data_IF_170456371474
#
_entry.id   IF_170456371474
#
_cell.length_a   1.000
_cell.length_b   1.000
_cell.length_c   1.000
_cell.angle_alpha   90.00
_cell.angle_beta   90.00
_cell.angle_gamma   90.00
#
_symmetry.space_group_name_H-M   'P 1'
#
loop_
_entity.id
_entity.type
_entity.pdbx_description
1 polymer ?
#
# COMPACT_ATOMS: atom_id res chain seq x y z
N UNK A 1 -5.71 15.56 16.76
CA UNK A 1 -5.64 14.87 15.39
C UNK A 1 -6.90 14.59 15.15
N UNK A 2 -7.34 14.96 13.59
CA UNK A 2 -8.73 14.61 13.36
C UNK A 2 -8.82 13.40 12.18
N UNK A 3 -9.41 12.39 13.15
CA UNK A 3 -9.63 10.85 12.17
C UNK A 3 -10.60 10.92 10.74
N UNK A 4 -10.98 12.25 10.14
CA UNK A 4 -12.24 12.39 9.19
C UNK A 4 -11.36 13.12 7.79
N UNK A 5 -9.95 13.06 7.78
CA UNK A 5 -8.80 13.13 6.44
C UNK A 5 -8.29 11.94 6.15
N UNK A 6 -9.15 11.12 7.36
CA UNK A 6 -7.88 9.64 6.65
C UNK A 6 -9.06 8.69 5.57
N UNK A 7 -9.69 9.03 4.51
CA UNK A 7 -10.88 8.42 3.97
C UNK A 7 -9.79 7.67 2.99
N UNK A 8 -9.88 6.35 3.11
CA UNK A 8 -9.00 5.21 2.29
C UNK A 8 -7.83 4.37 2.31
N UNK A 9 -7.74 4.16 3.34
CA UNK A 9 -6.91 3.20 3.25
C UNK A 9 -6.56 2.13 2.14
N UNK A 10 -4.98 2.42 1.38
CA UNK A 10 -5.07 1.25 0.07
C UNK A 10 -4.76 -0.41 1.03
N UNK A 11 -5.56 -1.32 0.49
CA UNK A 11 -5.30 -2.40 0.88
C UNK A 11 -4.24 -2.86 0.14
N UNK A 12 -2.95 -3.37 0.83
CA UNK A 12 -2.01 -4.18 0.41
C UNK A 12 -2.29 -5.82 0.14
N UNK A 13 -2.30 -5.88 -0.62
CA UNK A 13 -2.71 -7.90 -1.20
C UNK A 13 -3.83 -8.20 -1.95
N UNK A 14 -4.12 -7.03 -2.40
CA UNK A 14 -4.89 -7.54 -3.35
C UNK A 14 -4.21 -7.56 -4.50
N UNK A 15 -4.43 -8.37 -5.90
CA UNK A 15 -4.32 -7.86 -7.22
C UNK A 15 -4.88 -6.23 -8.08
N UNK A 16 -5.00 -5.36 -7.06
CA UNK A 16 -5.97 -4.13 -8.01
C UNK A 16 -6.36 -3.13 -7.02
N UNK A 17 -6.46 -1.95 -7.17
CA UNK A 17 -7.31 -0.72 -6.27
C UNK A 17 -8.55 -1.38 -5.37
N UNK A 18 -8.78 -1.06 -4.46
CA UNK A 18 -9.97 -1.18 -3.33
C UNK A 18 -10.02 0.24 -2.73
N UNK A 19 -11.34 0.79 -2.90
CA UNK A 19 -11.70 2.22 -2.75
C UNK A 19 -13.23 1.66 -1.90
N UNK A 20 -13.09 2.00 -0.42
CA UNK A 20 -14.47 1.59 0.26
C UNK A 20 -14.87 3.14 0.57
N UNK A 21 -16.16 3.76 0.09
CA UNK A 21 -16.87 4.46 0.66
C UNK A 21 -17.94 4.38 1.52
N UNK A 22 -18.45 5.24 2.68
CA UNK A 22 -19.27 4.81 3.52
C UNK A 22 -20.77 4.68 3.21
N UNK A 23 -21.55 4.03 4.12
CA UNK A 23 -23.00 3.60 3.21
C UNK A 23 -23.63 4.68 3.14
N UNK A 24 -23.64 5.98 3.26
CA UNK A 24 -23.96 6.93 2.92
C UNK A 24 -23.42 8.28 2.31
N UNK A 25 -22.60 8.07 1.54
CA UNK A 25 -22.75 8.47 -0.05
C UNK A 25 -23.10 8.92 -0.60
N UNK A 26 -23.27 10.15 -1.30
CA UNK A 26 -23.88 11.09 -1.69
C UNK A 26 -23.33 10.33 -3.40
N UNK A 27 -23.74 10.61 -3.91
CA UNK A 27 -23.46 11.04 -5.52
C UNK A 27 -22.19 11.66 -5.70
N UNK A 28 -22.22 12.63 -5.41
CA UNK A 28 -20.60 13.85 -5.20
C UNK A 28 -19.33 12.56 -4.84
N UNK A 29 -19.95 12.12 -3.54
CA UNK A 29 -18.50 11.16 -2.70
C UNK A 29 -18.93 10.01 -3.45
N UNK A 30 -19.42 9.67 -4.71
CA UNK A 30 -18.86 8.53 -5.66
C UNK A 30 -18.71 8.78 -6.37
N UNK A 31 -18.85 9.77 -7.41
CA UNK A 31 -17.84 10.12 -8.27
C UNK A 31 -16.47 10.80 -8.45
N UNK A 32 -16.03 11.24 -6.89
CA UNK A 32 -14.95 11.33 -6.48
C UNK A 32 -14.18 10.03 -5.56
N UNK A 33 -14.95 9.00 -5.60
CA UNK A 33 -14.02 7.51 -5.48
C UNK A 33 -13.92 6.97 -6.82
N UNK A 34 -14.97 7.18 -7.92
CA UNK A 34 -14.25 6.75 -9.18
C UNK A 34 -12.96 7.82 -9.80
N UNK A 35 -13.06 9.08 -9.83
CA UNK A 35 -11.79 10.00 -9.97
C UNK A 35 -10.77 9.35 -8.99
N UNK A 36 -10.55 9.01 -7.71
CA UNK A 36 -10.06 8.75 -7.55
C UNK A 36 -9.03 7.47 -7.81
N UNK A 37 -9.87 6.76 -8.36
CA UNK A 37 -9.82 5.23 -8.19
C UNK A 37 -8.74 5.21 -10.01
N UNK A 38 -9.14 6.03 -10.40
CA UNK A 38 -8.62 6.30 -12.06
C UNK A 38 -7.42 6.99 -11.94
N UNK A 39 -7.53 7.79 -11.16
CA UNK A 39 -5.77 8.73 -11.04
C UNK A 39 -4.68 7.96 -10.45
N UNK A 40 -5.49 6.89 -9.14
CA UNK A 40 -4.39 5.81 -8.75
C UNK A 40 -3.87 4.59 -9.90
N UNK A 41 -4.71 4.65 -10.56
CA UNK A 41 -4.34 3.72 -12.08
C UNK A 41 -3.20 4.61 -13.02
N UNK A 42 -3.83 5.31 -13.32
CA UNK A 42 -2.82 6.09 -14.50
C UNK A 42 -1.33 6.93 -14.12
N UNK A 43 -1.12 6.63 -12.47
CA UNK A 43 -0.68 7.47 -11.86
C UNK A 43 0.41 5.77 -11.69
N UNK A 44 0.15 5.02 -12.10
CA UNK A 44 1.09 3.49 -11.85
C UNK A 44 1.04 3.42 -9.96
N UNK A 45 -0.14 3.43 -9.49
CA UNK A 45 0.53 3.77 -7.83
C UNK A 45 0.47 2.19 -7.52
N UNK A 46 -0.45 1.09 -8.30
CA UNK A 46 -0.13 -0.82 -7.80
C UNK A 46 1.72 -0.92 -8.21
N UNK A 47 1.99 -0.73 -9.31
CA UNK A 47 3.24 -1.05 -9.90
C UNK A 47 4.51 -0.21 -8.71
N UNK A 48 4.33 1.10 -8.65
CA UNK A 48 5.01 1.54 -7.35
C UNK A 48 5.10 0.86 -6.38
N UNK A 49 3.77 0.89 -5.46
CA UNK A 49 3.85 -0.44 -4.52
C UNK A 49 4.60 -1.21 -4.58
N UNK A 50 4.40 -2.58 -5.53
CA UNK A 50 5.04 -3.44 -5.78
C UNK A 50 6.46 -3.52 -5.83
N UNK A 51 6.86 -2.44 -6.21
CA UNK A 51 8.50 -2.33 -6.84
C UNK A 51 9.00 -1.71 -5.31
N UNK A 52 8.59 -1.35 -4.72
CA UNK A 52 8.98 -0.74 -3.39
C UNK A 52 9.04 -2.31 -2.53
N UNK A 53 8.06 -2.73 -2.47
CA UNK A 53 7.95 -3.57 -1.64
C UNK A 53 8.86 -4.91 -1.85
N UNK A 54 9.17 -5.21 -3.31
CA UNK A 54 10.56 -6.16 -3.88
C UNK A 54 11.55 -5.57 -3.37
N UNK A 55 11.77 -4.37 -3.42
CA UNK A 55 13.21 -3.12 -3.02
C UNK A 55 12.87 -3.46 -1.61
N UNK A 56 12.42 -3.53 -0.73
CA UNK A 56 12.14 -3.45 0.78
C UNK A 56 12.52 -5.27 0.88
N UNK A 57 12.40 -6.14 0.56
CA UNK A 57 12.33 -7.46 0.59
C UNK A 57 13.87 -7.60 0.44
N UNK A 58 14.41 -7.23 -1.14
CA UNK A 58 15.60 -7.57 -1.45
C UNK A 58 16.62 -6.62 -0.29
N UNK A 59 16.71 -5.76 0.15
CA UNK A 59 17.22 -4.73 0.67
C UNK A 59 17.60 -5.77 3.00
N UNK A 60 16.59 -6.70 2.53
CA UNK A 60 16.44 -7.25 4.17
C UNK A 60 16.77 -9.21 3.83
N UNK A 61 16.54 -9.26 2.51
CA UNK A 61 16.90 -10.85 2.17
C UNK A 61 18.61 -10.90 1.62
N UNK A 62 19.18 -9.23 1.97
CA UNK A 62 20.58 -8.78 1.13
C UNK A 62 21.55 -8.75 2.44
N UNK A 63 20.92 -9.10 3.74
CA UNK A 63 21.87 -8.77 4.77
C UNK A 63 22.12 -10.54 5.36
N UNK A 64 23.16 -10.51 5.09
CA UNK A 64 24.19 -11.98 5.27
C UNK A 64 24.72 -11.80 6.79
N UNK A 65 24.01 -11.03 7.48
CA UNK A 65 24.95 -10.47 8.81
C UNK A 65 24.58 -10.12 10.35
N UNK A 66 23.42 -11.28 10.90
CA UNK A 66 23.34 -11.75 12.48
C UNK A 66 23.36 -13.27 12.71
N UNK A 67 24.08 -13.92 12.50
CA UNK A 67 24.55 -15.12 13.55
C UNK A 67 26.09 -15.14 13.57
N UNK A 68 26.67 -14.50 13.91
CA UNK A 68 28.56 -14.99 14.57
C UNK A 68 28.36 -15.11 16.11
N UNK A 69 28.39 -16.21 16.52
CA UNK A 69 29.02 -16.43 17.46
C UNK A 69 28.35 -17.00 18.50
N UNK A 70 28.26 -18.19 19.26
CA UNK A 70 29.14 -18.69 20.37
C UNK A 70 29.66 -20.22 19.92
N UNK A 71 31.05 -19.97 19.96
CA UNK A 71 31.77 -21.38 19.62
C UNK A 71 31.64 -22.15 21.11
N UNK A 72 31.60 -23.54 20.44
CA UNK A 72 32.16 -24.16 21.35
C UNK A 72 33.18 -25.09 21.27
N UNK A 73 33.92 -25.50 21.81
CA UNK A 73 35.03 -25.91 21.66
C UNK A 73 36.82 -25.24 21.86
#
# INVERSE_FOLDING_TARGET
>A
MDPRKANGGVFLGLNGIVIKSHGGTDPFGFASAIELGYDMVRNGLLTKITTDLERFHAERDGDPGVHKGVGEG
#
